data_IF_078616399649
#
_entry.id   IF_078616399649
#
_cell.length_a   1.000
_cell.length_b   1.000
_cell.length_c   1.000
_cell.angle_alpha   90.00
_cell.angle_beta   90.00
_cell.angle_gamma   90.00
#
_symmetry.space_group_name_H-M   'P 1'
#
loop_
_entity.id
_entity.type
_entity.pdbx_description
1 polymer ?
#
# COMPACT_ATOMS: atom_id res chain seq x y z
N UNK A 1 -7.29 -58.14 -21.62
CA UNK A 1 -8.27 -57.33 -20.83
C UNK A 1 -7.44 -56.80 -20.23
N UNK A 2 -7.42 -55.15 -20.55
CA UNK A 2 -6.70 -54.12 -20.27
C UNK A 2 -7.43 -53.48 -18.84
N UNK A 3 -7.08 -53.79 -17.82
CA UNK A 3 -7.08 -53.02 -16.82
C UNK A 3 -6.45 -51.47 -16.61
N UNK A 4 -5.91 -50.55 -17.67
CA UNK A 4 -5.11 -49.85 -17.90
C UNK A 4 -6.02 -48.82 -18.22
N UNK A 5 -7.37 -48.83 -17.69
CA UNK A 5 -8.11 -47.55 -18.18
C UNK A 5 -8.76 -46.62 -17.29
N UNK A 6 -8.52 -47.17 -16.17
CA UNK A 6 -9.24 -46.35 -15.07
C UNK A 6 -8.93 -46.47 -13.69
N UNK A 7 -7.58 -45.61 -13.98
CA UNK A 7 -7.06 -44.80 -12.72
C UNK A 7 -6.52 -43.50 -13.08
N UNK A 8 -6.61 -43.15 -14.28
CA UNK A 8 -6.08 -41.67 -14.54
C UNK A 8 -7.07 -40.65 -14.87
N UNK A 9 -8.01 -40.34 -13.73
CA UNK A 9 -9.31 -39.61 -13.39
C UNK A 9 -9.29 -39.17 -12.40
N UNK A 10 -8.65 -39.22 -11.39
CA UNK A 10 -8.82 -38.96 -10.08
C UNK A 10 -7.24 -38.00 -9.68
N UNK A 11 -7.41 -36.52 -9.10
CA UNK A 11 -6.91 -35.97 -8.43
C UNK A 11 -5.54 -35.50 -9.25
N UNK A 12 -6.08 -34.31 -9.78
CA UNK A 12 -5.24 -33.04 -9.30
C UNK A 12 -6.32 -32.06 -9.27
N UNK A 13 -7.09 -31.62 -8.40
CA UNK A 13 -8.23 -30.51 -7.97
C UNK A 13 -6.65 -29.65 -7.96
N UNK A 14 -6.23 -28.63 -9.19
CA UNK A 14 -5.99 -27.66 -8.86
C UNK A 14 -7.29 -26.72 -7.79
N UNK A 15 -6.40 -26.66 -6.71
CA UNK A 15 -7.07 -25.62 -5.77
C UNK A 15 -7.02 -24.75 -6.67
N UNK A 16 -8.15 -23.89 -6.77
CA UNK A 16 -7.89 -22.29 -7.39
C UNK A 16 -8.02 -21.96 -5.68
N UNK A 17 -6.23 -21.66 -5.75
CA UNK A 17 -5.83 -20.36 -4.75
C UNK A 17 -7.36 -19.36 -4.88
N UNK A 18 -7.97 -19.33 -3.77
CA UNK A 18 -9.40 -18.90 -3.45
C UNK A 18 -8.18 -17.47 -3.42
N UNK A 19 -8.02 -16.69 -4.57
CA UNK A 19 -8.05 -14.75 -4.29
C UNK A 19 -9.25 -14.58 -3.97
N UNK A 20 -8.84 -15.08 -2.41
CA UNK A 20 -10.65 -13.87 -1.75
C UNK A 20 -10.36 -12.54 -2.50
N UNK A 21 -11.64 -12.69 -2.87
CA UNK A 21 -12.03 -10.92 -3.20
C UNK A 21 -12.12 -9.89 -1.61
N UNK A 22 -11.04 -9.97 -0.75
CA UNK A 22 -10.84 -9.27 -0.49
C UNK A 22 -11.65 -8.01 -1.50
N UNK A 23 -13.00 -7.29 -0.82
CA UNK A 23 -13.67 -6.13 -1.22
C UNK A 23 -12.61 -5.13 -0.42
N UNK A 24 -11.32 -4.97 -1.35
CA UNK A 24 -10.38 -4.49 -0.55
C UNK A 24 -10.26 -3.52 -1.59
N UNK A 25 -10.31 -2.24 -1.36
CA UNK A 25 -10.00 -0.08 -1.82
C UNK A 25 -8.73 -0.66 -2.38
N UNK A 26 -8.91 -0.37 -3.44
CA UNK A 26 -7.96 -0.68 -4.64
C UNK A 26 -7.21 0.44 -4.78
N UNK A 27 -6.70 1.06 -3.78
CA UNK A 27 -5.94 1.97 -4.17
C UNK A 27 -4.84 2.08 -5.39
N UNK A 28 -4.94 3.59 -6.48
CA UNK A 28 -4.58 3.60 -7.65
C UNK A 28 -3.66 4.21 -8.11
N UNK A 29 -2.90 3.57 -9.00
CA UNK A 29 -1.19 4.00 -9.80
C UNK A 29 -1.41 5.75 -9.36
N UNK A 30 -2.16 6.04 -9.63
CA UNK A 30 -2.43 7.98 -9.84
C UNK A 30 -2.64 8.25 -8.27
N UNK A 31 -3.05 7.91 -7.51
CA UNK A 31 -3.09 7.77 -5.75
C UNK A 31 -1.69 7.77 -5.61
N UNK A 32 -1.40 7.01 -5.91
CA UNK A 32 0.34 6.32 -5.23
C UNK A 32 1.26 7.55 -5.88
N UNK A 33 0.96 7.93 -7.00
CA UNK A 33 1.80 9.31 -7.47
C UNK A 33 1.61 10.34 -6.74
N UNK A 34 0.40 10.72 -6.50
CA UNK A 34 0.29 11.92 -5.75
C UNK A 34 0.82 11.66 -4.55
N UNK A 35 0.26 10.85 -3.89
CA UNK A 35 1.40 10.98 -2.61
C UNK A 35 2.83 10.73 -2.80
N UNK A 36 3.25 10.08 -3.33
CA UNK A 36 4.71 10.41 -3.50
C UNK A 36 5.35 11.77 -3.94
N UNK A 37 4.67 12.50 -5.13
CA UNK A 37 4.34 14.31 -4.96
C UNK A 37 4.79 14.92 -4.19
N UNK A 38 3.50 14.17 -3.60
CA UNK A 38 3.30 15.44 -1.91
C UNK A 38 4.14 15.29 -0.88
N UNK A 39 4.29 14.00 -0.84
CA UNK A 39 5.00 13.44 0.65
C UNK A 39 6.42 13.29 0.43
N UNK A 40 7.05 13.60 -1.04
CA UNK A 40 8.74 12.71 -1.12
C UNK A 40 9.26 13.50 0.23
N UNK A 41 9.26 14.80 0.72
CA UNK A 41 10.15 15.21 1.78
C UNK A 41 10.47 14.11 3.10
N UNK A 42 9.15 13.68 3.31
CA UNK A 42 8.85 12.84 4.15
C UNK A 42 9.08 11.51 4.43
N UNK A 43 9.14 10.86 2.72
CA UNK A 43 9.29 9.09 2.58
C UNK A 43 10.45 8.78 2.23
N UNK A 44 11.20 9.69 1.62
CA UNK A 44 12.51 9.67 1.20
C UNK A 44 13.18 8.57 1.61
N UNK A 45 14.27 7.54 1.25
CA UNK A 45 15.27 6.95 1.95
C UNK A 45 15.99 7.68 2.56
N UNK A 46 16.97 7.08 3.54
CA UNK A 46 17.66 8.07 4.35
C UNK A 46 17.90 9.09 4.77
N UNK A 47 17.09 9.93 4.79
CA UNK A 47 16.12 11.13 5.61
C UNK A 47 16.20 11.03 6.93
N UNK A 48 16.55 11.77 7.27
CA UNK A 48 15.83 11.61 9.07
C UNK A 48 14.21 11.74 8.98
N UNK A 49 13.54 11.28 10.31
CA UNK A 49 11.83 11.47 10.18
C UNK A 49 11.95 12.64 10.41
N UNK A 50 10.69 13.18 9.49
CA UNK A 50 10.07 14.45 9.64
C UNK A 50 9.04 13.68 9.93
N UNK A 51 8.07 15.08 10.31
CA UNK A 51 6.50 14.72 10.51
C UNK A 51 6.08 16.00 9.10
N UNK A 52 5.21 15.38 8.58
CA UNK A 52 4.15 16.31 7.96
C UNK A 52 3.20 17.03 8.85
N UNK A 53 3.48 18.30 8.22
CA UNK A 53 2.68 19.31 8.83
C UNK A 53 0.97 18.96 8.81
N UNK A 54 0.39 18.97 9.76
CA UNK A 54 -0.88 18.55 9.55
C UNK A 54 -1.56 19.28 8.59
N UNK A 55 -1.90 20.59 8.49
CA UNK A 55 -2.66 21.29 7.38
C UNK A 55 -1.93 21.36 5.94
N UNK A 56 -0.23 20.62 5.88
CA UNK A 56 0.33 20.81 4.41
C UNK A 56 -0.41 20.00 3.89
N UNK A 57 -0.31 20.09 2.38
CA UNK A 57 -0.43 19.08 1.17
C UNK A 57 -0.67 17.88 1.08
N UNK A 58 0.60 17.06 1.80
CA UNK A 58 0.98 16.02 1.57
C UNK A 58 -0.40 15.37 2.93
N UNK A 59 -0.70 16.30 3.93
CA UNK A 59 -1.64 15.45 5.12
C UNK A 59 -2.67 15.60 4.95
N UNK A 60 -3.19 17.02 3.89
CA UNK A 60 -4.68 17.12 3.50
C UNK A 60 -5.42 15.81 2.51
N UNK A 61 -3.72 15.01 1.42
CA UNK A 61 -4.21 14.36 0.31
C UNK A 61 -4.26 12.57 1.76
N UNK A 62 -3.27 12.92 2.16
CA UNK A 62 -3.19 11.18 3.21
C UNK A 62 -4.89 11.07 3.64
N UNK A 63 -5.52 12.27 4.80
CA UNK A 63 -6.54 12.78 5.11
C UNK A 63 -7.31 12.22 4.23
N UNK A 64 -7.52 12.66 2.93
CA UNK A 64 -8.89 12.34 2.05
C UNK A 64 -8.84 10.96 1.61
N UNK A 65 -7.55 10.27 1.33
CA UNK A 65 -7.91 8.97 0.90
C UNK A 65 -8.27 8.14 2.10
N UNK A 66 -8.05 8.55 3.36
CA UNK A 66 -7.83 7.38 4.31
C UNK A 66 -9.57 7.77 4.97
N UNK A 67 -10.43 9.14 4.83
CA UNK A 67 -12.00 9.15 5.31
C UNK A 67 -12.46 8.01 3.95
N UNK A 68 -11.43 7.70 2.81
CA UNK A 68 -12.65 6.52 2.23
C UNK A 68 -11.91 5.10 2.74
N UNK A 69 -10.92 4.87 2.83
CA UNK A 69 -10.42 3.65 3.68
C UNK A 69 -9.08 4.02 4.64
N UNK A 70 -9.30 3.26 5.90
CA UNK A 70 -8.18 3.42 6.58
C UNK A 70 -6.92 2.69 6.34
N UNK A 71 -6.90 1.89 5.76
CA UNK A 71 -5.88 1.22 4.94
C UNK A 71 -5.12 1.42 3.77
N UNK A 72 -5.75 3.16 3.42
CA UNK A 72 -5.05 3.33 1.82
C UNK A 72 -3.50 4.05 1.75
N UNK A 73 -2.88 3.65 3.03
CA UNK A 73 -1.59 3.90 3.26
C UNK A 73 -0.75 2.66 2.93
N UNK A 74 -1.49 1.72 3.33
CA UNK A 74 -0.85 0.24 3.13
C UNK A 74 -0.78 -0.47 1.94
N UNK A 75 -2.32 0.28 1.36
CA UNK A 75 -2.49 -0.22 -0.37
C UNK A 75 -1.06 0.46 -0.76
N UNK A 76 -1.37 1.47 -0.83
CA UNK A 76 0.09 2.42 -1.57
C UNK A 76 1.19 2.43 -1.66
N UNK A 77 1.74 1.42 -0.06
CA UNK A 77 2.85 1.07 -0.09
C UNK A 77 3.22 -0.25 -0.84
N UNK A 78 2.08 -1.02 -0.77
CA UNK A 78 1.84 -2.43 -1.72
C UNK A 78 2.09 -1.84 -3.16
N UNK A 79 2.06 -0.95 -4.12
CA UNK A 79 1.66 -0.54 -5.17
C UNK A 79 3.27 -0.02 -5.27
N UNK A 80 4.20 0.16 -4.55
CA UNK A 80 5.86 0.83 -4.93
C UNK A 80 6.71 -0.16 -5.64
N UNK A 81 7.05 0.31 -6.75
CA UNK A 81 7.86 -0.57 -7.52
C UNK A 81 9.39 -0.82 -7.36
N UNK A 82 10.20 -1.67 -8.12
CA UNK A 82 11.25 -1.56 -8.04
C UNK A 82 12.11 -0.07 -8.45
N UNK A 83 11.57 0.64 -8.60
CA UNK A 83 12.09 2.14 -8.87
C UNK A 83 12.21 2.87 -7.58
N UNK A 84 10.44 2.44 -7.30
CA UNK A 84 10.05 3.44 -5.92
C UNK A 84 10.55 2.99 -4.73
N UNK A 85 11.11 1.75 -4.54
CA UNK A 85 11.29 1.51 -3.67
C UNK A 85 13.39 1.72 -3.38
N UNK A 86 13.74 2.36 -4.39
CA UNK A 86 15.11 2.76 -4.12
C UNK A 86 14.69 4.36 -3.86
N UNK A 87 14.19 5.09 -4.42
CA UNK A 87 13.92 6.23 -3.54
C UNK A 87 13.27 6.59 -2.39
N UNK A 88 11.98 5.62 -1.96
CA UNK A 88 11.19 6.43 -1.14
C UNK A 88 11.35 4.86 -0.53
N UNK A 89 11.06 4.77 0.91
CA UNK A 89 11.14 4.05 2.43
C UNK A 89 9.06 3.76 2.63
N UNK A 90 9.34 2.20 2.22
CA UNK A 90 7.86 1.86 2.12
C UNK A 90 7.19 1.71 4.00
N UNK A 91 8.01 1.91 4.65
CA UNK A 91 7.65 1.59 6.04
C UNK A 91 7.09 3.16 6.25
N UNK A 92 8.11 4.51 5.69
CA UNK A 92 7.73 5.59 6.11
C UNK A 92 6.40 5.90 5.40
N UNK A 93 6.16 5.43 4.09
CA UNK A 93 4.70 5.48 3.51
C UNK A 93 3.32 4.83 3.98
N UNK A 94 3.64 3.89 4.67
CA UNK A 94 2.40 3.25 5.88
C UNK A 94 2.80 4.04 7.46
N UNK A 95 3.39 4.50 7.75
CA UNK A 95 3.39 5.70 8.93
C UNK A 95 3.21 6.69 8.22
N UNK A 96 2.69 7.26 7.25
CA UNK A 96 1.77 8.99 6.47
C UNK A 96 0.31 8.97 7.58
N UNK A 97 -0.11 7.47 7.73
CA UNK A 97 -1.82 7.52 7.82
C UNK A 97 -1.61 7.60 9.81
N UNK A 98 -0.31 8.14 10.62
CA UNK A 98 -0.56 7.90 11.91
C UNK A 98 0.62 9.57 12.02
N UNK A 99 1.71 9.75 11.03
CA UNK A 99 2.07 10.82 11.24
C UNK A 99 0.94 12.36 10.72
N UNK A 100 0.39 12.09 9.76
CA UNK A 100 -0.67 13.55 9.46
C UNK A 100 -2.21 13.15 10.85
N UNK A 101 -2.01 11.98 11.47
CA UNK A 101 -2.83 12.85 12.95
C UNK A 101 -2.17 13.84 13.98
N UNK A 102 -1.25 13.68 14.10
CA UNK A 102 -0.21 13.98 15.08
C UNK A 102 -0.13 15.03 15.02
N UNK A 103 -0.74 15.93 16.13
CA UNK A 103 -0.79 17.64 16.39
C UNK A 103 0.57 18.18 16.82
N UNK A 104 1.71 18.32 16.08
CA UNK A 104 2.72 18.89 16.43
C UNK A 104 2.77 20.15 17.65
N UNK A 105 2.98 19.74 18.91
CA UNK A 105 2.48 20.99 19.92
C UNK A 105 3.61 22.21 19.26
N UNK A 106 3.03 23.21 18.94
CA UNK A 106 3.58 24.72 18.92
C UNK A 106 4.53 25.18 19.87
N UNK A 107 5.22 24.79 19.92
CA UNK A 107 6.74 24.81 20.86
C UNK A 107 7.04 26.50 20.97
#
# INVERSE_FOLDING_TARGET
MSHEKVAVLLLLVFTAISTNPVIGTNCSERQKARIMKLCEPYIRKGNLVQLPTRNGPCCLKVRSLQKKDAQMMQCVAGLLNSEDIQKYDATKVKYLSVSCKYRKAML
#
